data_IF_065639500763
#
_entry.id   IF_065639500763
#
_cell.length_a   1.000
_cell.length_b   1.000
_cell.length_c   1.000
_cell.angle_alpha   90.00
_cell.angle_beta   90.00
_cell.angle_gamma   90.00
#
_symmetry.space_group_name_H-M   'P 1'
#
loop_
_entity.id
_entity.type
_entity.pdbx_description
1 polymer ?
#
# COMPACT_ATOMS: atom_id res chain seq x y z
N UNK A 1 -6.36 7.62 21.23
CA UNK A 1 -6.81 7.79 19.92
C UNK A 1 -6.36 8.34 18.86
N UNK A 2 -4.57 9.27 19.69
CA UNK A 2 -3.68 9.98 18.59
C UNK A 2 -3.08 8.38 17.53
N UNK A 3 -2.67 7.48 18.56
CA UNK A 3 -1.87 6.73 17.97
C UNK A 3 -2.03 6.16 16.54
N UNK A 4 -3.02 5.64 16.60
CA UNK A 4 -3.84 4.89 15.68
C UNK A 4 -4.01 5.33 14.11
N UNK A 5 -4.13 7.02 14.28
CA UNK A 5 -4.25 8.14 13.27
C UNK A 5 -3.38 7.85 12.71
N UNK A 6 -2.19 8.24 13.35
CA UNK A 6 -0.46 8.57 13.22
C UNK A 6 -0.09 7.52 12.30
N UNK A 7 -0.35 6.09 12.48
CA UNK A 7 0.10 4.83 12.39
C UNK A 7 -0.50 4.75 10.38
N UNK A 8 -2.12 5.01 10.59
CA UNK A 8 -2.70 5.62 9.26
C UNK A 8 -2.03 6.22 8.31
N UNK A 9 -1.61 7.29 8.88
CA UNK A 9 -1.18 8.14 7.67
C UNK A 9 0.55 8.17 7.34
N UNK A 10 1.19 7.44 8.18
CA UNK A 10 2.26 7.04 8.22
C UNK A 10 2.35 5.63 7.18
N UNK A 11 0.95 4.71 6.87
CA UNK A 11 1.38 3.86 5.77
C UNK A 11 1.00 4.50 5.02
N UNK A 12 -0.51 5.28 4.48
CA UNK A 12 -0.73 5.99 3.41
C UNK A 12 0.72 6.82 2.76
N UNK A 13 1.25 7.20 3.54
CA UNK A 13 2.73 7.97 2.79
C UNK A 13 3.63 6.59 2.53
N UNK A 14 3.69 5.69 3.35
CA UNK A 14 4.48 4.52 2.34
C UNK A 14 3.83 3.76 1.34
N UNK A 15 2.83 3.71 1.28
CA UNK A 15 2.00 3.97 -0.31
C UNK A 15 2.79 5.03 -1.38
N UNK A 16 2.27 5.97 -0.93
CA UNK A 16 2.33 7.39 -2.03
C UNK A 16 3.85 6.91 -2.18
N UNK A 17 5.20 6.78 -2.12
CA UNK A 17 6.62 6.67 -1.98
C UNK A 17 6.79 5.16 -2.72
N UNK A 18 6.11 4.49 -2.64
CA UNK A 18 6.54 2.99 -3.05
C UNK A 18 5.58 3.25 -4.82
N UNK A 19 4.59 3.96 -4.80
CA UNK A 19 4.43 3.87 -6.15
C UNK A 19 5.07 5.14 -7.30
N UNK A 20 5.23 6.27 -6.23
CA UNK A 20 6.33 7.12 -6.81
C UNK A 20 7.46 6.49 -7.88
N UNK A 21 7.71 5.75 -6.68
CA UNK A 21 9.18 4.83 -7.12
C UNK A 21 9.52 3.49 -8.31
N UNK A 22 7.91 3.02 -7.94
CA UNK A 22 7.42 2.50 -9.55
C UNK A 22 6.76 3.16 -10.68
N UNK A 23 6.92 4.41 -10.77
CA UNK A 23 6.56 5.04 -11.68
C UNK A 23 7.87 5.38 -12.25
N UNK A 24 8.77 5.89 -11.19
CA UNK A 24 9.96 6.07 -11.43
C UNK A 24 10.68 5.19 -12.35
N UNK A 25 10.44 3.95 -12.93
CA UNK A 25 10.90 3.37 -13.20
C UNK A 25 12.39 2.70 -13.07
N UNK A 26 12.78 2.93 -11.98
CA UNK A 26 14.17 2.56 -11.11
C UNK A 26 14.02 1.22 -10.12
N UNK A 27 14.61 0.03 -10.53
CA UNK A 27 14.29 -1.34 -10.31
C UNK A 27 12.75 -1.36 -9.27
N UNK A 28 12.37 -1.60 -10.80
CA UNK A 28 10.71 -1.87 -11.59
C UNK A 28 10.48 -3.55 -10.22
N UNK A 29 10.96 -4.07 -9.81
CA UNK A 29 10.75 -5.30 -9.19
C UNK A 29 10.68 -4.99 -8.25
N UNK A 30 12.08 -4.37 -7.37
CA UNK A 30 11.94 -3.87 -6.05
C UNK A 30 10.58 -3.35 -5.62
N UNK A 31 10.55 -2.02 -6.17
CA UNK A 31 9.40 -0.96 -5.89
C UNK A 31 7.87 -1.15 -6.31
N UNK A 32 7.98 -2.78 -6.86
CA UNK A 32 6.55 -4.05 -7.13
C UNK A 32 6.13 -4.32 -5.99
N UNK A 33 6.88 -4.64 -5.36
CA UNK A 33 7.34 -5.23 -3.53
C UNK A 33 7.08 -4.67 -2.81
N UNK A 34 7.59 -3.30 -2.97
CA UNK A 34 7.26 -2.46 -1.79
C UNK A 34 5.62 -1.88 -1.69
N UNK A 35 5.23 -1.52 -2.96
CA UNK A 35 4.04 -0.77 -2.98
C UNK A 35 3.32 -1.99 -3.38
N UNK A 36 3.31 -3.25 -3.22
CA UNK A 36 2.47 -4.44 -2.71
C UNK A 36 2.25 -4.50 -1.62
N UNK A 37 3.51 -4.86 -0.53
CA UNK A 37 3.69 -4.44 1.05
C UNK A 37 2.84 -3.43 1.88
N UNK A 38 3.05 -2.10 1.25
CA UNK A 38 2.55 -1.03 1.71
C UNK A 38 1.06 -0.78 1.57
N UNK A 39 0.49 -0.84 0.15
CA UNK A 39 -0.51 -1.30 -0.21
C UNK A 39 -1.72 -2.21 0.65
N UNK A 40 -1.35 -3.43 0.93
CA UNK A 40 -1.41 -4.27 2.05
C UNK A 40 -1.55 -3.73 3.02
N UNK A 41 -0.91 -3.42 4.12
CA UNK A 41 -0.70 -2.91 4.86
C UNK A 41 -1.78 -1.30 5.43
N UNK A 42 -1.61 -0.76 4.19
CA UNK A 42 -2.64 0.34 4.58
C UNK A 42 -4.12 -0.01 4.49
N UNK A 43 -4.46 -1.22 3.62
CA UNK A 43 -6.17 -1.79 3.94
C UNK A 43 -6.45 -2.45 5.44
N UNK A 44 -5.55 -3.37 5.29
CA UNK A 44 -5.78 -3.62 6.78
C UNK A 44 -5.77 -2.83 7.69
N UNK A 45 -4.87 -1.93 7.74
CA UNK A 45 -5.42 -1.10 8.39
C UNK A 45 -6.36 0.17 8.85
N UNK A 46 -6.97 0.17 7.40
CA UNK A 46 -8.40 0.83 7.00
C UNK A 46 -9.49 0.15 7.29
N UNK A 47 -9.41 -1.15 6.98
CA UNK A 47 -10.73 -2.24 7.43
C UNK A 47 -10.37 -2.47 8.85
N UNK A 48 -9.58 -2.15 9.82
CA UNK A 48 -9.38 -2.26 11.34
C UNK A 48 -10.45 -1.50 12.16
N UNK A 49 -10.21 0.24 11.17
CA UNK A 49 -10.82 1.40 11.99
C UNK A 49 -12.20 1.33 10.98
N UNK A 50 -13.00 0.26 9.91
CA UNK A 50 -13.69 0.48 9.66
C UNK A 50 -14.59 0.61 8.32
N UNK A 51 -13.24 1.14 7.67
CA UNK A 51 -13.17 1.59 6.01
C UNK A 51 -12.97 0.45 5.12
N UNK A 52 -13.89 -0.48 4.33
CA UNK A 52 -13.70 -1.88 3.98
C UNK A 52 -13.86 -1.14 2.70
N UNK A 53 -14.61 -0.06 2.26
CA UNK A 53 -14.56 0.25 0.22
C UNK A 53 -13.44 0.58 0.12
N UNK A 54 -12.39 0.24 -0.86
CA UNK A 54 -11.09 0.55 -1.23
C UNK A 54 -11.05 1.61 -2.59
N UNK A 55 -11.91 0.95 -3.53
CA UNK A 55 -11.99 2.14 -4.64
C UNK A 55 -11.83 3.29 -4.60
N UNK A 56 -11.98 4.30 -3.68
CA UNK A 56 -11.57 5.41 -3.71
C UNK A 56 -10.69 6.01 -3.38
N UNK A 57 -9.54 4.97 -2.67
CA UNK A 57 -8.60 5.08 -2.14
C UNK A 57 -7.12 4.43 -3.59
N UNK A 58 -8.02 3.90 -4.09
CA UNK A 58 -7.09 2.91 -5.05
C UNK A 58 -6.94 4.15 -6.25
N UNK A 59 -7.86 4.85 -6.12
CA UNK A 59 -8.52 5.86 -7.58
C UNK A 59 -7.38 7.31 -6.85
N UNK A 60 -7.51 7.41 -6.00
CA UNK A 60 -6.36 8.78 -5.28
C UNK A 60 -5.42 8.30 -5.50
N UNK A 61 -4.71 7.31 -4.52
CA UNK A 61 -3.22 7.14 -4.94
C UNK A 61 -2.84 6.62 -6.20
N UNK A 62 -3.21 6.29 -6.63
CA UNK A 62 -2.89 5.95 -8.53
C UNK A 62 -2.23 4.54 -8.32
N UNK A 63 -3.36 3.40 -7.78
CA UNK A 63 -2.74 2.24 -7.13
C UNK A 63 -3.01 1.33 -8.46
N UNK A 64 -2.02 0.89 -9.37
CA UNK A 64 -1.53 0.19 -10.94
C UNK A 64 -2.19 -1.00 -10.48
N UNK A 65 -2.74 -1.75 -11.60
CA UNK A 65 -3.09 -3.04 -11.15
C UNK A 65 -2.34 -4.06 -11.05
N UNK A 66 -1.30 -4.29 -11.51
CA UNK A 66 -0.26 -5.08 -11.02
C UNK A 66 0.44 -4.87 -9.56
N UNK A 67 0.20 -3.84 -8.97
CA UNK A 67 0.41 -3.82 -7.64
C UNK A 67 -1.16 -4.99 -7.04
N UNK A 68 -2.37 -4.31 -7.17
CA UNK A 68 -3.60 -4.93 -6.84
C UNK A 68 -3.57 -6.55 -7.17
N UNK A 69 -3.31 -7.21 -8.09
CA UNK A 69 -2.87 -8.48 -8.64
C UNK A 69 -2.05 -8.87 -8.18
N UNK A 70 -1.10 -8.66 -7.11
CA UNK A 70 -0.04 -9.43 -6.30
C UNK A 70 -0.21 -8.97 -4.62
N UNK A 71 -1.38 -8.81 -4.16
CA UNK A 71 -1.53 -8.38 -2.72
C UNK A 71 -1.41 -9.86 -2.06
N UNK A 72 -2.11 -11.35 -3.04
CA UNK A 72 -2.70 -12.22 -2.56
C UNK A 72 -1.08 -13.09 -2.62
N UNK A 73 -0.01 -12.98 -3.54
CA UNK A 73 1.27 -13.36 -3.59
C UNK A 73 2.40 -13.06 -2.72
N UNK A 74 2.05 -12.14 -1.91
CA UNK A 74 3.41 -11.50 -1.26
C UNK A 74 4.14 -12.80 -0.23
N UNK A 75 5.55 -12.89 -0.50
CA UNK A 75 6.23 -13.92 0.73
C UNK A 75 5.65 -13.32 2.21
N UNK A 76 5.29 -14.06 2.80
CA UNK A 76 5.39 -13.95 4.29
C UNK A 76 6.94 -13.30 4.45
N UNK A 77 7.09 -11.69 4.56
CA UNK A 77 8.60 -11.58 5.00
C UNK A 77 8.36 -12.32 7.08
N UNK A 78 9.49 -13.65 6.94
CA UNK A 78 9.73 -14.03 8.03
C UNK A 78 10.85 -12.96 8.42
N UNK A 79 10.45 -12.11 9.64
CA UNK A 79 11.67 -11.26 10.60
C UNK A 79 13.08 -11.84 10.67
#
# INVERSE_FOLDING_TARGET
MGERANSLGAAEQRVIKAIAGLDAGTNRDHFLAEAREAVWAYFVQRELIGFRRHTDVIRDLGIPPEVLNGLGAMPHKTK
#
